data_IF_772483970225
#
_entry.id   IF_772483970225
#
_cell.length_a   1.000
_cell.length_b   1.000
_cell.length_c   1.000
_cell.angle_alpha   90.00
_cell.angle_beta   90.00
_cell.angle_gamma   90.00
#
_symmetry.space_group_name_H-M   'P 1'
#
loop_
_entity.id
_entity.type
_entity.pdbx_description
1 polymer ?
#
# COMPACT_ATOMS: atom_id res chain seq x y z
N UNK A 1 4.32 17.74 4.27
CA UNK A 1 4.06 18.07 5.75
C UNK A 1 2.27 17.49 5.94
N UNK A 2 2.46 16.29 6.98
CA UNK A 2 1.17 16.22 7.26
C UNK A 2 0.30 16.66 8.74
N UNK A 3 1.35 17.98 9.36
CA UNK A 3 0.82 18.07 10.37
C UNK A 3 -1.06 18.52 10.43
N UNK A 4 -1.37 19.22 9.17
CA UNK A 4 -2.59 19.64 9.35
C UNK A 4 -3.98 18.68 8.72
N UNK A 5 -3.00 17.36 8.75
CA UNK A 5 -3.86 16.03 9.12
C UNK A 5 -4.22 15.33 9.75
N UNK A 6 -4.67 15.53 11.21
CA UNK A 6 -4.30 14.79 12.46
C UNK A 6 -5.11 12.90 12.07
N UNK A 7 -5.92 12.98 11.53
CA UNK A 7 -6.16 11.57 11.14
C UNK A 7 -5.03 10.95 10.32
N UNK A 8 -4.10 10.83 9.17
CA UNK A 8 -3.56 10.51 8.48
C UNK A 8 -2.42 9.92 9.97
N UNK A 9 -1.96 10.93 10.84
CA UNK A 9 -1.13 11.07 11.90
C UNK A 9 -1.64 9.80 12.54
N UNK A 10 -3.09 9.62 12.89
CA UNK A 10 -3.48 8.49 13.68
C UNK A 10 -3.54 7.00 12.85
N UNK A 11 -3.54 7.34 11.69
CA UNK A 11 -3.23 6.15 11.13
C UNK A 11 -1.57 5.24 11.12
N UNK A 12 -0.70 6.59 10.91
CA UNK A 12 0.65 5.48 10.67
C UNK A 12 0.54 5.54 12.45
N UNK A 13 0.03 5.49 13.85
CA UNK A 13 0.35 5.97 14.68
C UNK A 13 -0.50 4.29 15.16
N UNK A 14 -1.73 4.12 14.71
CA UNK A 14 -2.37 2.73 14.65
C UNK A 14 -1.31 1.45 14.02
N UNK A 15 -0.97 1.79 13.10
CA UNK A 15 -0.31 0.63 12.48
C UNK A 15 1.02 0.31 13.18
N UNK A 16 1.45 1.45 14.19
CA UNK A 16 2.75 1.28 14.48
C UNK A 16 4.10 1.70 13.81
N UNK A 17 4.33 2.03 12.66
CA UNK A 17 4.85 2.48 11.45
C UNK A 17 5.73 3.72 12.14
N UNK A 18 7.05 3.43 12.39
CA UNK A 18 8.10 4.57 12.59
C UNK A 18 9.18 4.75 11.45
N UNK A 19 9.33 5.78 11.84
CA UNK A 19 9.78 6.81 10.44
C UNK A 19 8.51 6.90 9.42
N UNK A 20 7.55 6.96 9.36
CA UNK A 20 6.44 7.04 8.71
C UNK A 20 6.76 7.49 7.49
N UNK A 21 6.19 7.93 6.21
CA UNK A 21 6.11 8.83 5.05
C UNK A 21 4.87 7.92 4.46
N UNK A 22 4.22 9.57 4.23
CA UNK A 22 2.22 9.27 3.57
C UNK A 22 2.24 10.00 2.60
N UNK A 23 2.12 8.79 1.69
CA UNK A 23 1.40 9.62 0.45
C UNK A 23 0.22 9.53 -0.23
N UNK A 24 -0.64 10.19 -0.86
CA UNK A 24 -1.82 10.19 -1.53
C UNK A 24 -1.65 10.22 -2.71
N UNK A 25 -2.06 8.69 -3.25
CA UNK A 25 -1.82 8.85 -4.86
C UNK A 25 -3.65 9.14 -5.33
N UNK A 26 -3.55 9.80 -6.33
CA UNK A 26 -4.71 10.03 -7.50
C UNK A 26 -4.27 9.54 -9.02
N UNK A 27 -4.91 7.90 -8.88
CA UNK A 27 -5.00 8.16 -10.47
C UNK A 27 -6.21 7.91 -11.10
N UNK A 28 -6.04 9.09 -12.25
CA UNK A 28 -7.25 9.28 -12.90
C UNK A 28 -7.63 8.67 -13.91
N UNK A 29 -8.75 8.17 -14.51
CA UNK A 29 -9.09 8.03 -15.50
C UNK A 29 -7.94 8.29 -17.22
N UNK A 30 -7.52 6.61 -17.45
CA UNK A 30 -6.51 6.71 -18.15
C UNK A 30 -5.01 7.03 -17.76
N UNK A 31 -4.79 7.01 -16.47
CA UNK A 31 -3.78 6.65 -15.91
C UNK A 31 -3.33 5.10 -16.07
N UNK A 32 -1.76 5.28 -15.60
CA UNK A 32 -1.39 3.95 -15.41
C UNK A 32 0.19 4.32 -15.07
N UNK A 33 0.71 3.43 -13.63
CA UNK A 33 2.13 2.92 -13.13
C UNK A 33 2.34 2.12 -14.09
N UNK A 34 3.55 2.04 -14.92
CA UNK A 34 4.33 0.87 -15.57
C UNK A 34 4.62 0.10 -14.52
N UNK A 35 4.93 -1.50 -15.36
CA UNK A 35 5.57 -2.72 -14.25
C UNK A 35 6.46 -2.01 -13.61
N UNK A 36 7.14 -2.14 -12.11
CA UNK A 36 7.83 -2.08 -11.44
C UNK A 36 8.15 -2.82 -10.39
N UNK A 37 9.41 -2.58 -9.49
CA UNK A 37 9.89 -2.67 -8.18
C UNK A 37 9.96 -2.20 -7.58
N UNK A 38 9.60 -2.07 -6.04
CA UNK A 38 10.33 -0.35 -5.39
C UNK A 38 11.38 -1.26 -5.48
N UNK A 39 12.11 0.46 -4.98
CA UNK A 39 13.19 0.59 -4.19
C UNK A 39 13.27 1.11 -2.91
N UNK A 40 13.40 0.41 -1.62
CA UNK A 40 13.10 1.23 -0.86
C UNK A 40 14.18 0.81 0.55
N UNK A 41 14.90 -0.23 -0.27
CA UNK A 41 16.13 -0.64 1.08
C UNK A 41 17.06 0.54 1.12
N UNK A 42 16.75 1.95 0.92
CA UNK A 42 17.91 2.73 1.29
C UNK A 42 16.79 3.58 2.56
N UNK A 43 15.78 3.11 2.85
CA UNK A 43 15.10 3.70 4.23
C UNK A 43 15.62 2.54 5.81
N UNK A 44 16.63 1.88 5.16
CA UNK A 44 16.88 0.88 6.15
C UNK A 44 17.95 0.03 5.66
N UNK A 45 19.15 0.21 5.30
CA UNK A 45 20.41 0.18 4.62
C UNK A 45 20.93 -1.31 5.49
N UNK A 46 21.10 -1.15 6.53
CA UNK A 46 21.33 -2.41 7.31
C UNK A 46 20.39 -3.43 7.91
N UNK A 47 19.05 -3.19 7.49
CA UNK A 47 17.98 -4.47 7.90
C UNK A 47 16.91 -3.72 6.75
N UNK A 48 17.38 -4.34 5.51
CA UNK A 48 15.97 -3.20 4.02
C UNK A 48 14.30 -4.87 4.84
N UNK A 49 14.90 -5.73 5.86
CA UNK A 49 13.46 -6.16 5.82
C UNK A 49 12.47 -5.28 7.03
N UNK A 50 13.15 -4.62 7.50
CA UNK A 50 12.12 -3.73 8.73
C UNK A 50 11.36 -2.31 7.51
N UNK A 51 11.59 -2.48 6.42
CA UNK A 51 10.76 -1.23 5.68
C UNK A 51 9.67 -1.91 5.29
N UNK A 52 8.20 -1.65 5.59
CA UNK A 52 7.18 -2.19 5.04
C UNK A 52 6.50 -0.56 4.54
N UNK A 53 5.53 -1.22 3.42
CA UNK A 53 4.77 -0.31 2.97
C UNK A 53 3.06 -0.97 2.66
N UNK A 54 2.42 -0.02 3.34
CA UNK A 54 1.15 -0.54 3.64
C UNK A 54 0.28 0.14 2.04
N UNK A 55 -0.79 -0.07 1.37
CA UNK A 55 -1.69 0.57 0.19
C UNK A 55 -2.91 0.81 1.24
N UNK A 56 -3.47 1.68 1.50
CA UNK A 56 -5.00 1.83 1.84
C UNK A 56 -5.83 2.45 0.35
N UNK A 57 -7.05 1.90 0.52
CA UNK A 57 -7.95 1.80 -0.59
C UNK A 57 -9.12 2.75 -0.11
N UNK A 58 -9.22 4.19 -0.60
CA UNK A 58 -9.42 5.05 0.09
C UNK A 58 -10.89 5.15 -0.52
N UNK A 59 -11.24 4.43 -1.98
CA UNK A 59 -12.74 4.36 -2.28
C UNK A 59 -12.84 3.07 -2.55
N UNK A 60 -14.06 2.20 -3.27
CA UNK A 60 -14.58 0.85 -3.61
C UNK A 60 -14.01 0.65 -4.80
N UNK A 61 -13.58 -0.35 -5.49
CA UNK A 61 -13.27 -0.79 -6.54
C UNK A 61 -14.31 -0.75 -7.91
N UNK A 62 -13.56 0.14 -8.64
CA UNK A 62 -14.72 -0.21 -10.24
C UNK A 62 -13.99 -1.02 -11.09
N UNK A 63 -15.06 -1.35 -12.14
CA UNK A 63 -14.38 -2.21 -13.24
C UNK A 63 -13.70 -1.13 -14.52
N UNK A 64 -12.56 -1.28 -14.67
CA UNK A 64 -11.61 -1.20 -15.68
C UNK A 64 -10.35 -0.07 -14.73
N UNK A 65 -10.20 -0.68 -13.62
CA UNK A 65 -9.40 -0.64 -12.39
C UNK A 65 -8.50 -1.49 -12.53
N UNK A 66 -6.98 -1.71 -12.39
CA UNK A 66 -6.34 -2.88 -11.87
C UNK A 66 -4.92 -2.49 -11.73
N UNK A 67 -5.12 -3.60 -10.60
CA UNK A 67 -3.86 -3.38 -9.73
C UNK A 67 -3.08 -5.50 -9.75
N UNK A 68 -1.98 -5.52 -10.67
CA UNK A 68 -1.40 -6.64 -10.52
C UNK A 68 -0.45 -6.66 -9.75
N UNK A 69 0.00 -7.72 -9.08
CA UNK A 69 1.23 -8.06 -8.30
C UNK A 69 1.61 -9.30 -8.67
N UNK A 70 2.70 -9.24 -9.22
CA UNK A 70 3.35 -10.81 -9.98
C UNK A 70 2.32 -11.40 -10.98
N UNK A 71 2.14 -12.46 -10.30
CA UNK A 71 0.48 -12.98 -10.85
C UNK A 71 -0.76 -13.20 -10.86
N UNK A 72 -0.76 -12.16 -9.70
CA UNK A 72 -2.04 -11.86 -9.28
C UNK A 72 -2.64 -10.13 -9.60
N UNK A 73 -4.03 -10.23 -9.90
CA UNK A 73 -4.10 -9.32 -10.21
C UNK A 73 -5.40 -9.14 -8.98
N UNK A 74 -5.02 -7.41 -8.76
CA UNK A 74 -6.33 -7.23 -7.35
C UNK A 74 -7.63 -6.73 -7.64
N UNK A 75 -9.05 -7.18 -7.76
CA UNK A 75 -9.77 -6.05 -7.87
C UNK A 75 -11.00 -6.43 -6.34
N UNK A 76 -12.10 -5.81 -6.53
CA UNK A 76 -13.56 -6.21 -5.67
C UNK A 76 -12.79 -5.59 -4.43
N UNK A 77 -12.05 -4.63 -4.40
CA UNK A 77 -11.26 -3.78 -3.05
C UNK A 77 -12.48 -3.12 -2.06
N UNK A 78 -12.72 -2.69 -1.04
CA UNK A 78 -13.73 -2.03 -0.65
C UNK A 78 -12.84 -0.70 -0.02
N UNK A 79 -12.98 0.38 0.14
CA UNK A 79 -12.54 1.51 0.76
C UNK A 79 -12.41 1.35 2.58
N UNK A 80 -11.08 0.99 2.48
CA UNK A 80 -10.67 1.00 3.98
C UNK A 80 -9.60 -0.78 3.75
N UNK A 81 -9.69 -1.45 2.61
CA UNK A 81 -8.88 -2.34 2.48
C UNK A 81 -7.24 -2.09 2.66
N UNK A 82 -6.75 -2.75 3.15
CA UNK A 82 -5.38 -2.58 3.37
C UNK A 82 -4.54 -3.95 2.82
N UNK A 83 -3.74 -3.58 2.05
CA UNK A 83 -2.51 -4.37 1.89
C UNK A 83 -1.20 -4.03 1.71
N UNK A 84 -0.61 -5.49 1.70
CA UNK A 84 0.74 -5.26 2.15
C UNK A 84 1.36 -6.09 0.91
N UNK A 85 2.55 -6.12 0.75
CA UNK A 85 3.28 -6.91 -0.63
C UNK A 85 4.78 -7.39 -0.56
N UNK A 86 5.72 -8.07 -0.81
CA UNK A 86 6.91 -8.08 -0.94
C UNK A 86 7.60 -6.77 -1.98
N UNK A 87 7.47 -5.85 -1.48
CA UNK A 87 7.47 -4.78 -2.27
C UNK A 87 9.37 -4.43 -3.33
N UNK A 88 10.28 -5.51 -2.28
CA UNK A 88 11.60 -5.43 -3.56
C UNK A 88 11.56 -6.65 -4.15
N UNK A 89 10.72 -7.59 -4.13
CA UNK A 89 10.75 -8.61 -5.16
C UNK A 89 9.18 -8.63 -6.17
N UNK A 90 8.77 -8.84 -5.76
CA UNK A 90 7.30 -8.65 -6.48
C UNK A 90 6.99 -7.35 -7.31
N UNK A 91 7.22 -7.69 -8.46
CA UNK A 91 6.82 -6.69 -9.33
C UNK A 91 5.45 -6.39 -9.61
N UNK A 92 5.01 -4.96 -9.80
CA UNK A 92 3.41 -4.99 -9.84
C UNK A 92 3.36 -3.58 -10.81
N UNK A 93 1.78 -3.54 -11.13
CA UNK A 93 1.70 -2.42 -12.79
C UNK A 93 0.85 -2.01 -11.96
N UNK A 94 -0.19 -0.50 -11.92
CA UNK A 94 -1.95 -0.38 -11.81
C UNK A 94 -2.20 0.44 -13.09
N UNK A 95 -3.33 0.48 -13.80
CA UNK A 95 -3.68 0.96 -14.59
C UNK A 95 -5.03 1.21 -14.77
N UNK A 96 -5.63 2.58 -14.79
CA UNK A 96 -7.02 2.84 -14.58
C UNK A 96 -8.06 3.00 -15.76
N UNK A 97 -8.52 2.59 -16.36
CA UNK A 97 -9.53 2.28 -17.22
C UNK A 97 -10.96 2.68 -17.35
N UNK A 98 -10.90 2.96 -15.73
CA UNK A 98 -12.59 3.49 -15.44
C UNK A 98 -12.68 4.81 -15.49
N UNK A 99 -14.37 5.28 -15.32
CA UNK A 99 -14.67 6.67 -15.48
C UNK A 99 -14.94 7.12 -13.76
N UNK A 100 -14.13 6.72 -13.15
CA UNK A 100 -13.71 6.50 -11.44
C UNK A 100 -12.46 7.20 -11.53
N UNK A 101 -12.09 8.14 -10.19
CA UNK A 101 -10.25 8.31 -9.95
C UNK A 101 -10.31 7.19 -8.82
N UNK A 102 -9.25 6.64 -8.98
CA UNK A 102 -9.02 5.67 -7.83
C UNK A 102 -7.77 6.16 -6.34
N UNK A 103 -8.47 7.10 -6.18
CA UNK A 103 -7.07 7.51 -4.59
C UNK A 103 -6.84 6.32 -4.20
N UNK A 104 -5.82 6.20 -3.05
CA UNK A 104 -4.84 5.35 -2.24
C UNK A 104 -4.22 6.30 -1.32
N UNK A 105 -3.96 5.66 -0.22
CA UNK A 105 -2.74 6.30 0.76
C UNK A 105 -2.03 4.71 1.21
N UNK A 106 -0.64 5.48 0.74
CA UNK A 106 0.61 4.51 1.26
C UNK A 106 1.44 5.19 2.10
N UNK A 107 1.35 4.32 2.93
CA UNK A 107 2.52 4.17 4.16
C UNK A 107 3.59 3.45 4.01
N UNK A 108 4.69 4.25 4.20
CA UNK A 108 6.23 3.10 4.05
C UNK A 108 6.87 3.71 5.67
N UNK A 109 7.74 3.15 6.04
CA UNK A 109 8.45 3.27 7.00
C UNK A 109 8.85 2.09 7.79
N UNK A 110 9.27 1.93 8.98
CA UNK A 110 9.74 0.76 9.34
C UNK A 110 8.34 0.28 10.38
N UNK A 111 8.94 -1.35 10.50
CA UNK A 111 8.20 -2.18 11.36
C UNK A 111 7.96 -2.19 12.69
N UNK A 112 7.92 -1.76 13.54
CA UNK A 112 7.74 -2.02 14.60
C UNK A 112 7.22 -3.39 15.70
N UNK A 113 7.44 -3.64 16.53
CA UNK A 113 6.61 -4.94 17.45
C UNK A 113 5.15 -4.52 17.58
N UNK A 114 4.91 -3.34 17.29
CA UNK A 114 3.21 -3.19 17.45
C UNK A 114 2.63 -3.53 16.08
N UNK A 115 3.37 -2.97 14.80
CA UNK A 115 3.40 -3.48 13.64
C UNK A 115 3.23 -5.31 13.05
N UNK A 116 4.52 -5.84 13.54
CA UNK A 116 4.67 -7.25 13.62
C UNK A 116 3.33 -8.17 14.03
N UNK A 117 2.71 -7.61 15.45
CA UNK A 117 1.55 -7.57 16.05
C UNK A 117 0.40 -7.56 15.36
N UNK A 118 -0.06 -7.12 14.47
CA UNK A 118 -1.02 -6.28 13.63
C UNK A 118 -0.82 -7.58 12.60
N UNK A 119 0.15 -7.88 12.38
CA UNK A 119 0.63 -8.44 10.90
C UNK A 119 0.22 -9.87 11.28
N UNK A 120 0.46 -10.54 12.34
CA UNK A 120 0.11 -11.87 12.63
C UNK A 120 -1.70 -12.32 12.41
N UNK A 121 -2.08 -10.82 13.26
CA UNK A 121 -3.60 -11.07 13.41
C UNK A 121 -4.31 -10.74 12.08
N UNK A 122 -3.60 -10.50 11.02
CA UNK A 122 -4.34 -10.79 9.21
C UNK A 122 -4.55 -12.31 8.99
N UNK A 123 -5.97 -12.35 8.82
CA UNK A 123 -6.21 -13.43 8.65
C UNK A 123 -5.71 -13.66 7.08
N UNK A 124 -6.09 -15.52 7.01
CA UNK A 124 -5.02 -15.78 5.15
C UNK A 124 -5.79 -14.73 4.13
N UNK A 125 -7.37 -14.58 4.60
CA UNK A 125 -8.17 -13.87 3.20
C UNK A 125 -7.21 -12.84 2.80
N UNK A 126 -6.76 -12.26 3.64
CA UNK A 126 -5.81 -10.37 3.84
C UNK A 126 -4.62 -10.68 3.36
N UNK A 127 -4.10 -11.86 3.27
CA UNK A 127 -2.61 -12.08 1.88
C UNK A 127 -3.04 -12.94 0.82
N UNK A 128 -2.54 -11.88 0.15
CA UNK A 128 -2.09 -12.19 -0.93
C UNK A 128 -1.10 -13.43 -1.73
N UNK A 129 -1.27 -14.66 -1.88
CA UNK A 129 0.00 -15.02 -2.35
C UNK A 129 0.51 -14.62 -3.30
N UNK A 130 1.56 -14.12 -4.07
CA UNK A 130 2.40 -13.53 -5.26
C UNK A 130 3.01 -14.71 -5.96
#
# INVERSE_FOLDING_TARGET
DITPYPTLIRMSEYFGIADAKIRMHYQRPGQMFNLHIDKLQDRCPEDPEQVIRMTIMLADWAPGQFYSYGTCNYSHWRAGDVHIFDWANVPHATANASRHMRPVLQITGLKTEHTRKLLEYAGPEARYQV
#
